data_IF_802018063229
#
_entry.id   IF_802018063229
#
_cell.length_a   1.000
_cell.length_b   1.000
_cell.length_c   1.000
_cell.angle_alpha   90.00
_cell.angle_beta   90.00
_cell.angle_gamma   90.00
#
_symmetry.space_group_name_H-M   'P 1'
#
loop_
_entity.id
_entity.type
_entity.pdbx_description
1 polymer ?
#
# COMPACT_ATOMS: atom_id res chain seq x y z
N UNK A 1 -75.40 17.45 -1.50
CA UNK A 1 -74.37 18.19 -0.86
C UNK A 1 -73.07 17.48 -0.13
N UNK A 2 -73.70 17.71 0.98
CA UNK A 2 -72.68 17.45 2.32
C UNK A 2 -72.35 15.88 2.34
N UNK A 3 -72.87 15.16 1.34
CA UNK A 3 -72.39 13.57 1.56
C UNK A 3 -71.25 13.45 0.59
N UNK A 4 -71.21 14.60 -0.57
CA UNK A 4 -69.99 14.47 -1.26
C UNK A 4 -68.88 14.94 -1.07
N UNK A 5 -69.40 16.20 -0.32
CA UNK A 5 -68.04 16.40 0.41
C UNK A 5 -66.96 15.95 0.95
N UNK A 6 -67.29 14.68 2.01
CA UNK A 6 -67.01 14.30 2.98
C UNK A 6 -65.81 13.14 2.35
N UNK A 7 -66.08 12.79 1.22
CA UNK A 7 -65.00 11.78 0.45
C UNK A 7 -63.66 12.81 -0.18
N UNK A 8 -64.30 13.99 -0.86
CA UNK A 8 -62.94 15.16 -0.89
C UNK A 8 -62.66 15.63 0.10
N UNK A 9 -63.02 15.97 1.24
CA UNK A 9 -61.86 16.26 2.44
C UNK A 9 -60.97 15.25 2.90
N UNK A 10 -61.48 13.92 2.54
CA UNK A 10 -60.65 12.72 2.99
C UNK A 10 -59.72 13.15 2.03
N UNK A 11 -59.70 12.74 0.53
CA UNK A 11 -58.63 12.72 -0.05
C UNK A 11 -57.68 14.43 -0.06
N UNK A 12 -58.35 15.31 -0.09
CA UNK A 12 -57.53 16.54 0.72
C UNK A 12 -56.43 16.31 1.65
N UNK A 13 -57.26 15.86 2.82
CA UNK A 13 -56.28 15.47 4.21
C UNK A 13 -55.51 14.57 3.56
N UNK A 14 -55.77 13.53 3.04
CA UNK A 14 -54.77 12.60 2.80
C UNK A 14 -53.36 13.31 1.86
N UNK A 15 -54.18 13.79 0.62
CA UNK A 15 -52.88 14.31 -0.11
C UNK A 15 -52.04 15.59 0.76
N UNK A 16 -52.41 16.77 1.32
CA UNK A 16 -51.70 17.33 2.20
C UNK A 16 -50.50 16.46 3.37
N UNK A 17 -51.36 15.18 3.80
CA UNK A 17 -50.31 14.53 4.75
C UNK A 17 -49.70 13.91 3.89
N UNK A 18 -49.51 13.46 2.86
CA UNK A 18 -48.70 12.76 1.95
C UNK A 18 -47.25 13.55 1.36
N UNK A 19 -47.94 14.83 0.65
CA UNK A 19 -46.53 15.73 0.44
C UNK A 19 -45.95 16.92 1.79
N UNK A 20 -46.58 16.73 3.26
CA UNK A 20 -46.37 17.06 3.95
C UNK A 20 -44.48 15.85 4.39
N UNK A 21 -45.18 14.72 4.37
CA UNK A 21 -44.57 13.03 4.43
C UNK A 21 -43.58 13.38 3.30
N UNK A 22 -43.40 13.55 2.32
CA UNK A 22 -42.39 13.05 0.93
C UNK A 22 -41.99 14.79 1.80
N UNK A 23 -42.08 15.83 1.66
CA UNK A 23 -41.26 16.71 1.92
C UNK A 23 -40.51 16.37 3.18
N UNK A 24 -40.94 16.42 4.21
CA UNK A 24 -40.28 16.14 5.58
C UNK A 24 -39.43 14.87 6.24
N UNK A 25 -40.05 13.96 5.56
CA UNK A 25 -39.16 12.62 5.56
C UNK A 25 -38.48 11.76 4.32
N UNK A 26 -39.15 11.79 3.15
CA UNK A 26 -38.98 11.06 2.08
C UNK A 26 -37.99 11.79 1.56
N UNK A 27 -37.86 12.91 1.41
CA UNK A 27 -36.60 13.41 0.36
C UNK A 27 -35.27 14.05 1.04
N UNK A 28 -35.39 14.18 2.31
CA UNK A 28 -34.20 14.02 2.75
C UNK A 28 -33.86 13.00 3.35
N UNK A 29 -34.60 11.54 3.25
CA UNK A 29 -33.70 10.41 3.27
C UNK A 29 -33.20 10.04 1.96
N UNK A 30 -33.88 10.53 1.19
CA UNK A 30 -33.21 10.12 -0.34
C UNK A 30 -32.27 10.90 -0.09
N UNK A 31 -32.05 12.29 0.17
CA UNK A 31 -30.79 12.86 -0.53
C UNK A 31 -29.64 12.66 0.58
N UNK A 32 -29.74 11.67 2.01
CA UNK A 32 -29.08 11.29 2.89
C UNK A 32 -28.21 10.39 2.06
N UNK A 33 -29.17 9.19 1.59
CA UNK A 33 -28.77 7.95 1.08
C UNK A 33 -27.84 8.17 -0.29
N UNK A 34 -28.33 9.47 -1.08
CA UNK A 34 -27.30 9.09 -2.18
C UNK A 34 -26.15 10.44 -1.34
N UNK A 35 -25.96 10.44 -0.58
CA UNK A 35 -25.01 10.92 -0.04
C UNK A 35 -23.70 10.00 0.55
N UNK A 36 -24.20 9.20 1.54
CA UNK A 36 -24.19 7.84 1.99
C UNK A 36 -22.80 7.30 0.92
N UNK A 37 -23.26 6.60 -0.56
CA UNK A 37 -22.40 6.15 -1.32
C UNK A 37 -21.21 7.10 -1.53
N UNK A 38 -20.87 8.18 -1.67
CA UNK A 38 -19.67 9.02 -1.63
C UNK A 38 -19.13 8.24 0.21
N UNK A 39 -19.39 8.92 1.05
CA UNK A 39 -18.87 8.00 1.95
C UNK A 39 -18.47 6.95 2.32
N UNK A 40 -19.08 5.79 1.43
CA UNK A 40 -18.60 4.81 1.40
C UNK A 40 -17.48 4.48 0.99
N UNK A 41 -17.56 5.39 -0.67
CA UNK A 41 -16.12 5.27 -1.66
C UNK A 41 -15.01 5.82 -1.08
N UNK A 42 -14.86 6.60 -0.14
CA UNK A 42 -14.38 7.30 0.62
C UNK A 42 -13.32 6.93 1.50
N UNK A 43 -14.43 6.04 2.30
CA UNK A 43 -13.76 5.45 3.48
C UNK A 43 -13.10 3.47 2.82
N UNK A 44 -13.81 3.50 1.89
CA UNK A 44 -13.21 2.27 0.97
C UNK A 44 -11.74 2.96 0.47
N UNK A 45 -11.52 4.08 -0.18
CA UNK A 45 -10.42 4.55 -0.70
C UNK A 45 -9.29 4.71 0.45
N UNK A 46 -9.94 5.16 1.74
CA UNK A 46 -8.80 5.71 2.38
C UNK A 46 -8.17 4.36 3.19
N UNK A 47 -9.37 2.85 3.40
CA UNK A 47 -8.64 2.22 4.08
C UNK A 47 -7.88 1.16 3.06
N UNK A 48 -8.35 1.32 2.12
CA UNK A 48 -7.08 0.71 0.58
C UNK A 48 -5.96 1.35 0.85
N UNK A 49 -5.69 2.75 1.06
CA UNK A 49 -4.71 3.82 1.36
C UNK A 49 -3.75 3.24 2.60
N UNK A 50 -5.09 3.66 3.27
CA UNK A 50 -4.24 2.92 5.34
C UNK A 50 -3.24 1.45 4.78
N UNK A 51 -4.12 0.72 3.78
CA UNK A 51 -3.33 -0.67 4.30
C UNK A 51 -2.48 -1.13 3.12
N UNK A 52 -2.22 -0.22 2.17
CA UNK A 52 -1.06 -0.47 1.20
C UNK A 52 0.03 0.22 1.63
N UNK A 53 -0.18 1.93 2.25
CA UNK A 53 1.10 2.61 3.05
C UNK A 53 2.00 1.73 4.30
N UNK A 54 0.49 0.51 4.89
CA UNK A 54 1.01 -0.11 6.10
C UNK A 54 2.56 -1.37 5.49
N UNK A 55 1.36 -2.04 4.50
CA UNK A 55 2.04 -3.25 3.75
C UNK A 55 3.59 -2.79 2.93
N UNK A 56 3.79 -1.31 2.67
CA UNK A 56 4.61 -1.32 1.80
C UNK A 56 5.83 -0.52 3.14
N UNK A 57 5.36 0.10 4.21
CA UNK A 57 6.48 0.37 5.39
C UNK A 57 6.94 -1.01 5.86
N UNK A 58 5.81 -1.48 6.12
CA UNK A 58 6.10 -3.24 6.45
C UNK A 58 7.06 -4.18 5.64
N UNK A 59 7.18 -4.16 4.39
CA UNK A 59 8.45 -4.30 3.78
C UNK A 59 9.66 -3.66 3.60
N UNK A 60 9.50 -2.37 3.44
CA UNK A 60 10.76 -1.27 3.43
C UNK A 60 11.38 -1.95 5.11
N UNK A 61 10.66 -1.72 6.59
CA UNK A 61 11.41 -2.43 7.47
C UNK A 61 12.10 -3.94 7.21
N UNK A 62 11.84 -4.57 6.11
CA UNK A 62 12.29 -6.35 6.07
C UNK A 62 14.00 -5.75 4.86
N UNK A 63 14.41 -4.60 4.07
CA UNK A 63 15.22 -4.52 3.72
C UNK A 63 16.65 -4.59 4.43
N UNK A 64 17.70 -5.07 4.10
CA UNK A 64 18.82 -5.00 4.73
C UNK A 64 19.46 -3.64 4.63
N UNK A 65 20.29 -3.03 5.51
CA UNK A 65 20.27 -1.96 5.31
C UNK A 65 21.93 -1.63 4.88
N UNK A 66 22.49 -2.81 4.48
CA UNK A 66 23.82 -2.30 4.04
C UNK A 66 23.87 -4.09 3.16
N UNK A 67 24.66 -4.02 2.00
CA UNK A 67 25.23 -4.81 1.13
C UNK A 67 26.44 -5.52 0.91
N UNK A 68 26.62 -6.80 1.02
CA UNK A 68 28.37 -6.67 1.21
C UNK A 68 28.61 -8.17 0.77
N UNK A 69 29.90 -8.00 -0.09
CA UNK A 69 30.59 -8.62 -1.49
C UNK A 69 30.89 -9.77 -1.37
N UNK A 70 30.09 -11.17 -0.55
CA UNK A 70 31.21 -11.99 0.03
C UNK A 70 31.75 -12.95 -1.58
N UNK A 71 33.35 -13.51 -0.83
CA UNK A 71 34.40 -13.62 -1.88
C UNK A 71 34.61 -15.37 -1.50
N UNK A 72 34.68 -16.10 -2.29
CA UNK A 72 34.79 -17.29 -2.11
C UNK A 72 36.14 -17.59 -3.20
N UNK A 73 37.09 -18.46 -2.49
CA UNK A 73 38.41 -19.21 -3.33
C UNK A 73 37.36 -20.28 -4.13
N UNK A 74 38.43 -21.01 -4.89
CA UNK A 74 37.81 -21.78 -5.84
C UNK A 74 38.04 -22.90 -5.28
N UNK A 75 38.24 -23.12 -3.54
CA UNK A 75 37.95 -24.42 -2.31
C UNK A 75 37.03 -24.05 -1.86
N UNK A 76 36.25 -23.35 -2.29
CA UNK A 76 34.93 -22.75 -1.41
C UNK A 76 34.60 -21.90 0.08
N UNK A 77 36.29 -21.22 0.30
CA UNK A 77 36.14 -21.01 1.46
C UNK A 77 35.94 -19.37 1.35
N UNK A 78 35.47 -18.47 2.52
CA UNK A 78 35.32 -17.32 2.45
C UNK A 78 36.87 -16.90 2.69
N UNK A 79 37.28 -15.59 1.96
CA UNK A 79 38.29 -14.87 1.62
C UNK A 79 37.94 -13.54 1.73
N UNK A 80 39.04 -12.33 2.12
CA UNK A 80 38.90 -11.29 2.00
C UNK A 80 40.30 -10.82 1.30
N UNK A 81 39.97 -10.05 -0.06
CA UNK A 81 40.95 -9.38 -0.42
C UNK A 81 41.06 -8.04 -0.57
N UNK A 82 42.67 -8.05 -0.20
CA UNK A 82 42.98 -6.99 0.09
C UNK A 82 42.58 -5.83 -0.91
N UNK A 83 42.50 -4.30 -0.39
CA UNK A 83 42.29 -2.98 -1.67
C UNK A 83 40.66 -3.39 -2.03
N UNK A 84 40.49 -4.96 -2.05
CA UNK A 84 38.29 -4.66 -2.62
C UNK A 84 37.70 -4.20 -1.56
N UNK A 85 37.35 -3.56 -1.86
CA UNK A 85 35.48 -2.89 -0.91
C UNK A 85 34.58 -4.17 -1.50
N UNK A 86 34.53 -4.48 0.00
CA UNK A 86 33.36 -5.20 -0.33
C UNK A 86 31.75 -4.80 0.50
N UNK A 87 31.71 -4.06 1.45
CA UNK A 87 30.68 -2.79 2.16
C UNK A 87 30.11 -2.35 0.99
N UNK A 88 28.52 -2.35 0.97
CA UNK A 88 28.39 -1.13 0.11
C UNK A 88 26.75 -0.68 0.70
N UNK A 89 26.32 0.78 0.17
CA UNK A 89 24.77 0.73 0.91
C UNK A 89 23.77 0.34 0.53
N UNK A 90 23.94 0.03 -1.14
CA UNK A 90 23.11 -0.55 -2.18
C UNK A 90 23.25 -1.51 -3.08
N UNK A 91 22.04 -2.19 -2.92
CA UNK A 91 22.32 -3.98 -3.80
C UNK A 91 23.10 -2.98 -5.39
N UNK A 92 22.57 -2.30 -5.77
CA UNK A 92 22.93 -1.81 -7.29
C UNK A 92 24.61 -1.43 -7.44
N UNK A 93 24.38 -0.94 -5.95
CA UNK A 93 26.15 -0.35 -6.17
C UNK A 93 27.27 -1.57 -5.85
N UNK A 94 26.79 -2.83 -4.75
CA UNK A 94 27.40 -3.97 -5.03
C UNK A 94 27.10 -4.82 -5.86
N UNK A 95 26.05 -5.29 -6.43
CA UNK A 95 25.88 -5.79 -7.90
C UNK A 95 27.27 -5.20 -9.33
N UNK A 96 26.77 -3.99 -8.96
CA UNK A 96 27.77 -3.38 -10.12
C UNK A 96 29.26 -3.80 -9.73
N UNK A 97 29.61 -3.31 -8.61
CA UNK A 97 31.09 -3.70 -8.36
C UNK A 97 31.54 -5.39 -8.28
N UNK A 98 30.64 -6.13 -8.00
CA UNK A 98 30.73 -7.69 -8.16
C UNK A 98 30.72 -8.44 -9.54
N UNK A 99 30.26 -7.45 -10.78
CA UNK A 99 30.40 -7.66 -12.00
C UNK A 99 31.79 -7.10 -12.57
N UNK A 100 32.51 -6.28 -11.81
CA UNK A 100 33.73 -5.58 -12.15
C UNK A 100 34.59 -6.21 -11.78
N UNK A 101 34.91 -6.86 -10.02
CA UNK A 101 35.23 -7.97 -9.63
C UNK A 101 35.40 -9.06 -10.21
N UNK A 102 34.49 -10.22 -10.62
CA UNK A 102 33.89 -10.99 -11.56
C UNK A 102 35.09 -10.81 -12.70
N UNK A 103 34.95 -9.37 -13.71
CA UNK A 103 35.50 -9.67 -14.83
C UNK A 103 36.95 -9.09 -14.68
N UNK A 104 37.70 -9.15 -13.49
CA UNK A 104 39.05 -8.89 -13.53
C UNK A 104 39.69 -10.21 -12.61
N UNK A 105 39.13 -10.74 -11.96
CA UNK A 105 39.31 -12.41 -11.48
C UNK A 105 38.38 -13.68 -11.44
N UNK A 106 38.23 -13.53 -12.99
CA UNK A 106 37.18 -14.79 -13.78
C UNK A 106 37.70 -15.91 -12.97
N UNK A 107 38.73 -16.30 -12.38
CA UNK A 107 39.10 -17.60 -12.87
C UNK A 107 39.76 -18.12 -10.90
N UNK A 108 39.74 -16.77 -10.25
CA UNK A 108 40.39 -17.21 -9.11
C UNK A 108 38.96 -17.22 -7.80
N UNK A 109 37.74 -16.16 -7.94
CA UNK A 109 37.36 -15.65 -6.94
C UNK A 109 35.70 -15.87 -7.50
N UNK A 110 34.72 -16.33 -6.76
CA UNK A 110 33.52 -16.25 -7.07
C UNK A 110 32.91 -14.93 -6.06
N UNK A 111 32.27 -13.85 -6.30
CA UNK A 111 31.77 -12.85 -5.80
C UNK A 111 30.58 -12.79 -5.66
N UNK A 112 29.46 -13.09 -4.64
CA UNK A 112 28.13 -13.01 -4.55
C UNK A 112 27.85 -11.68 -3.52
N UNK A 113 26.76 -11.15 -3.77
CA UNK A 113 25.81 -10.24 -3.01
C UNK A 113 24.92 -10.90 -1.84
N UNK A 114 25.47 -10.18 -0.75
CA UNK A 114 24.38 -10.35 0.23
C UNK A 114 24.16 -9.63 0.99
N UNK A 115 22.84 -9.45 1.59
CA UNK A 115 21.80 -8.17 2.19
C UNK A 115 22.49 -8.61 3.53
N UNK A 116 22.90 -7.61 4.48
CA UNK A 116 23.57 -7.10 5.75
C UNK A 116 22.36 -6.61 6.31
N UNK A 117 21.80 -7.35 7.58
CA UNK A 117 21.28 -6.10 8.89
C UNK A 117 22.15 -5.80 9.67
N UNK A 118 23.25 -5.99 10.05
CA UNK A 118 24.27 -5.13 10.34
C UNK A 118 25.50 -5.12 10.20
N UNK A 119 26.19 -4.03 9.44
CA UNK A 119 27.44 -3.50 8.88
C UNK A 119 28.47 -4.37 10.24
N UNK A 120 28.48 -4.09 11.36
CA UNK A 120 29.20 -4.09 12.29
C UNK A 120 29.93 -5.39 12.87
N UNK A 121 28.64 -6.57 12.22
CA UNK A 121 29.28 -8.12 12.69
C UNK A 121 29.54 -8.87 10.97
N UNK A 122 30.89 -8.79 10.30
CA UNK A 122 31.45 -9.48 9.64
C UNK A 122 32.42 -9.78 9.91
#
# INVERSE_FOLDING_TARGET
MLLESVPTIFVQAFALTYSWLNENLVSPFVAFTRGFEFALIFMAAALFFAISVFLLLRQAKKLPKSYTIKIVNLYGELVSIDGVRQTFATHDAAESYARMYRSEFRHQYRFKVAGVADPGKI
#
